data_IF_702868703749
#
_entry.id   IF_702868703749
#
_cell.length_a   1.000
_cell.length_b   1.000
_cell.length_c   1.000
_cell.angle_alpha   90.00
_cell.angle_beta   90.00
_cell.angle_gamma   90.00
#
_symmetry.space_group_name_H-M   'P 1'
#
loop_
_entity.id
_entity.type
_entity.pdbx_description
1 polymer ?
#
# COMPACT_ATOMS: atom_id res chain seq x y z
N UNK A 1 -17.41 -27.38 -34.56
CA UNK A 1 -16.37 -25.52 -34.45
C UNK A 1 -16.53 -25.42 -33.24
N UNK A 2 -15.49 -24.80 -32.29
CA UNK A 2 -15.09 -24.39 -31.36
C UNK A 2 -15.85 -22.65 -31.20
N UNK A 3 -16.83 -21.99 -30.50
CA UNK A 3 -16.50 -20.66 -30.17
C UNK A 3 -16.25 -21.21 -28.87
N UNK A 4 -15.30 -20.26 -28.54
CA UNK A 4 -14.32 -20.46 -27.20
C UNK A 4 -15.43 -19.33 -26.07
N UNK A 5 -15.64 -19.71 -24.80
CA UNK A 5 -16.04 -18.99 -24.04
C UNK A 5 -14.97 -17.52 -23.51
N UNK A 6 -15.70 -16.64 -24.11
CA UNK A 6 -15.43 -15.50 -22.69
C UNK A 6 -16.28 -15.52 -21.53
N UNK A 7 -16.08 -16.44 -20.98
CA UNK A 7 -16.57 -16.00 -19.22
C UNK A 7 -15.84 -15.04 -18.79
N UNK A 8 -16.79 -13.77 -18.62
CA UNK A 8 -16.64 -12.67 -17.94
C UNK A 8 -15.55 -12.52 -16.79
N UNK A 9 -14.66 -11.78 -16.73
CA UNK A 9 -13.19 -11.37 -15.38
C UNK A 9 -13.91 -10.57 -14.82
N UNK A 10 -14.99 -10.61 -15.12
CA UNK A 10 -16.62 -10.05 -13.88
C UNK A 10 -17.14 -10.82 -12.84
N UNK A 11 -17.26 -12.11 -12.71
CA UNK A 11 -17.98 -12.93 -12.22
C UNK A 11 -17.46 -13.72 -11.31
N UNK A 12 -16.23 -14.05 -11.57
CA UNK A 12 -15.38 -13.93 -10.57
C UNK A 12 -14.69 -13.52 -9.72
N UNK A 13 -15.26 -12.25 -9.20
CA UNK A 13 -15.53 -11.40 -8.11
C UNK A 13 -16.47 -11.68 -6.76
N UNK A 14 -17.35 -12.78 -7.15
CA UNK A 14 -18.38 -13.34 -5.89
C UNK A 14 -17.33 -13.40 -5.22
N UNK A 15 -17.67 -13.04 -3.83
CA UNK A 15 -18.06 -13.57 -1.90
C UNK A 15 -16.21 -14.45 -1.71
N UNK A 16 -15.48 -14.29 -2.25
CA UNK A 16 -14.08 -14.38 -1.71
C UNK A 16 -14.05 -13.23 -0.17
N UNK A 17 -14.06 -14.50 0.83
CA UNK A 17 -13.32 -13.61 2.01
C UNK A 17 -11.30 -14.08 2.12
N UNK A 18 -11.12 -12.92 2.42
CA UNK A 18 -9.47 -12.16 2.99
C UNK A 18 -9.22 -12.58 4.28
N UNK A 19 -8.37 -13.08 4.54
CA UNK A 19 -7.73 -13.20 5.98
C UNK A 19 -6.44 -12.99 5.85
N UNK A 20 -5.98 -11.89 6.90
CA UNK A 20 -4.85 -11.15 7.13
C UNK A 20 -3.77 -11.86 7.70
N UNK A 21 -2.53 -12.41 7.21
CA UNK A 21 -1.63 -13.16 7.45
C UNK A 21 -1.09 -12.83 9.06
N UNK A 22 -0.38 -13.52 9.51
CA UNK A 22 0.05 -13.59 10.68
C UNK A 22 0.70 -12.22 11.63
N UNK A 23 1.48 -11.48 10.59
CA UNK A 23 2.00 -10.29 11.21
C UNK A 23 1.97 -8.81 10.04
N UNK A 24 1.77 -7.86 10.34
CA UNK A 24 2.05 -6.64 10.01
C UNK A 24 4.10 -6.41 10.12
N UNK A 25 4.38 -6.75 8.44
CA UNK A 25 5.72 -6.23 8.22
C UNK A 25 6.47 -4.59 8.18
N UNK A 26 7.49 -3.98 9.05
CA UNK A 26 7.92 -3.07 8.64
C UNK A 26 8.42 -3.27 7.64
N UNK A 27 8.79 -2.20 6.98
CA UNK A 27 9.14 -1.36 6.14
C UNK A 27 9.56 -0.23 5.82
N UNK A 28 11.04 0.49 5.16
CA UNK A 28 10.63 1.67 4.42
C UNK A 28 10.59 1.75 3.20
N UNK A 29 10.00 2.88 2.79
CA UNK A 29 9.55 3.10 1.49
C UNK A 29 10.64 4.40 1.06
N UNK A 30 11.08 4.16 -0.54
CA UNK A 30 11.17 5.11 -1.21
C UNK A 30 10.96 5.48 -2.88
N UNK A 31 10.50 5.91 -3.47
CA UNK A 31 10.66 5.67 -4.82
C UNK A 31 12.20 5.55 -5.79
N UNK A 32 12.17 5.21 -6.76
CA UNK A 32 13.10 4.97 -7.47
C UNK A 32 13.95 6.12 -7.77
N UNK A 33 13.66 7.50 -7.46
CA UNK A 33 14.40 8.52 -7.42
C UNK A 33 14.76 9.08 -5.92
N UNK A 34 14.81 8.18 -5.35
CA UNK A 34 15.37 8.47 -3.52
C UNK A 34 14.17 9.57 -3.28
N UNK A 35 12.77 9.97 -3.03
CA UNK A 35 11.97 10.24 -2.25
C UNK A 35 11.31 9.19 -2.13
N UNK A 36 11.59 9.90 -0.54
CA UNK A 36 10.55 9.19 0.69
C UNK A 36 9.29 9.88 1.23
N UNK A 37 8.57 8.87 1.32
CA UNK A 37 6.96 9.33 2.10
C UNK A 37 7.38 10.30 3.32
N UNK A 38 6.78 11.22 3.48
CA UNK A 38 6.55 12.18 5.05
C UNK A 38 5.57 12.22 4.90
N UNK A 39 4.76 11.95 6.50
CA UNK A 39 3.26 12.30 7.01
C UNK A 39 3.37 13.87 7.29
N UNK A 40 2.17 14.67 6.44
CA UNK A 40 2.18 15.61 6.53
C UNK A 40 0.77 15.96 7.41
N UNK A 41 0.45 16.86 7.74
CA UNK A 41 -0.90 17.87 8.12
C UNK A 41 -1.48 17.09 9.37
N UNK A 42 -1.19 15.66 10.04
CA UNK A 42 -1.78 15.44 11.04
C UNK A 42 -2.33 16.63 12.21
N UNK A 43 -2.21 17.94 12.42
CA UNK A 43 -2.55 18.64 13.05
C UNK A 43 -3.66 19.41 12.38
N UNK A 44 -4.23 19.42 11.26
CA UNK A 44 -5.16 20.07 9.93
C UNK A 44 -6.19 18.69 10.08
N UNK A 45 -6.39 17.77 10.16
CA UNK A 45 -7.41 16.83 10.09
C UNK A 45 -7.29 16.21 8.94
N UNK A 46 -6.56 16.41 8.11
CA UNK A 46 -6.32 16.46 6.15
C UNK A 46 -4.59 15.54 6.46
N UNK A 47 -4.47 14.90 6.86
CA UNK A 47 -3.22 13.73 6.70
C UNK A 47 -3.02 13.57 5.39
N UNK A 48 -1.58 13.62 5.01
CA UNK A 48 -1.30 13.27 3.44
C UNK A 48 0.13 12.86 3.47
N UNK A 49 0.15 12.16 2.57
CA UNK A 49 1.50 11.89 2.64
C UNK A 49 2.70 12.62 1.73
N UNK A 50 3.44 13.22 1.83
CA UNK A 50 4.34 14.16 0.50
C UNK A 50 5.86 13.05 0.28
N UNK A 51 5.70 12.93 -0.97
CA UNK A 51 6.99 12.59 -1.57
C UNK A 51 7.98 13.54 -1.85
N UNK A 52 9.12 13.48 -1.02
CA UNK A 52 10.16 14.02 -1.24
C UNK A 52 11.32 13.91 -1.07
N UNK A 53 13.02 13.91 -1.71
CA UNK A 53 14.17 13.71 -0.88
C UNK A 53 13.99 14.48 0.64
N UNK A 54 15.01 13.52 1.21
CA UNK A 54 15.69 14.22 2.58
C UNK A 54 16.97 14.45 3.04
N UNK A 55 17.31 15.44 3.72
CA UNK A 55 18.30 16.00 3.67
C UNK A 55 18.76 14.39 4.62
N UNK A 56 20.33 13.94 4.98
CA UNK A 56 20.66 13.27 6.29
C UNK A 56 20.37 13.20 7.73
N UNK A 57 20.31 14.52 8.01
CA UNK A 57 19.73 15.29 9.24
C UNK A 57 18.01 14.35 9.69
N UNK A 58 17.54 14.56 8.44
CA UNK A 58 15.80 14.87 8.37
C UNK A 58 15.30 13.15 8.00
N UNK A 59 16.17 11.86 7.85
CA UNK A 59 16.04 10.92 7.63
C UNK A 59 15.04 9.91 8.36
N UNK A 60 14.94 10.40 9.58
CA UNK A 60 13.94 9.98 10.94
C UNK A 60 12.49 10.37 10.75
N UNK A 61 12.31 11.53 9.76
CA UNK A 61 10.87 11.40 9.25
C UNK A 61 10.74 10.73 8.63
N UNK A 62 10.82 9.81 7.67
CA UNK A 62 10.49 9.02 6.75
C UNK A 62 9.28 8.26 6.97
N UNK A 63 8.28 7.68 6.29
CA UNK A 63 7.10 6.60 6.72
C UNK A 63 7.86 5.62 6.78
N UNK A 64 7.57 4.73 7.92
CA UNK A 64 8.05 3.60 7.89
C UNK A 64 6.29 2.58 7.87
N UNK A 65 5.98 1.90 6.41
CA UNK A 65 5.00 0.88 5.98
C UNK A 65 4.96 -0.16 6.62
N UNK A 66 3.64 -0.54 7.27
CA UNK A 66 3.31 -1.76 8.11
C UNK A 66 2.77 -2.33 6.91
N UNK A 67 3.28 -3.07 6.38
CA UNK A 67 2.58 -3.82 5.26
C UNK A 67 1.96 -5.01 6.14
N UNK A 68 0.91 -5.65 5.25
CA UNK A 68 -0.41 -6.90 6.03
C UNK A 68 -0.93 -7.24 4.61
N UNK A 69 0.02 -8.88 4.34
CA UNK A 69 -0.32 -9.58 3.24
C UNK A 69 -2.00 -10.32 3.67
N UNK A 70 -2.63 -10.36 2.66
CA UNK A 70 -3.57 -11.22 2.89
C UNK A 70 -4.02 -12.81 2.23
N UNK A 71 -4.51 -13.59 2.18
CA UNK A 71 -4.63 -14.62 1.60
C UNK A 71 -6.01 -14.91 1.43
N UNK A 72 -6.35 -15.37 -0.19
CA UNK A 72 -7.76 -15.50 -0.38
C UNK A 72 -8.23 -16.77 -0.11
N UNK A 73 -9.39 -16.99 0.60
CA UNK A 73 -9.86 -18.33 0.86
C UNK A 73 -10.58 -19.53 0.01
N UNK A 74 -10.63 -18.78 -0.82
CA UNK A 74 -10.80 -19.83 -2.30
C UNK A 74 -10.25 -19.99 -3.04
N UNK A 75 -8.93 -20.10 -3.15
CA UNK A 75 -8.34 -20.58 -4.36
C UNK A 75 -6.83 -19.44 -4.39
N UNK A 76 -5.74 -19.93 -5.55
CA UNK A 76 -5.00 -18.84 -5.75
C UNK A 76 -5.31 -17.70 -6.65
N UNK A 77 -5.58 -16.37 -6.16
CA UNK A 77 -5.69 -15.36 -6.75
C UNK A 77 -4.58 -14.60 -7.40
N UNK A 78 -5.25 -13.86 -8.25
CA UNK A 78 -3.85 -13.55 -9.07
C UNK A 78 -2.98 -12.28 -8.65
N UNK A 79 -2.15 -12.54 -7.40
CA UNK A 79 -1.26 -11.50 -6.36
C UNK A 79 -1.49 -11.37 -5.22
N UNK A 80 -0.50 -10.99 -4.79
CA UNK A 80 -0.26 -10.89 -3.54
C UNK A 80 -1.07 -9.35 -3.37
N UNK A 81 -2.46 -9.72 -1.79
CA UNK A 81 -3.12 -8.63 -1.72
C UNK A 81 -2.26 -8.28 -0.57
N UNK A 82 -2.33 -6.72 0.22
CA UNK A 82 -2.03 -6.12 1.52
C UNK A 82 -2.87 -4.66 1.77
N UNK A 83 -2.87 -4.98 2.81
CA UNK A 83 -3.00 -3.27 3.29
C UNK A 83 -1.86 -2.42 3.72
N UNK A 84 -1.90 -1.41 3.47
CA UNK A 84 -0.51 -0.27 3.74
C UNK A 84 -1.02 0.49 4.79
N UNK A 85 -0.36 0.07 6.24
CA UNK A 85 -0.34 1.20 7.07
C UNK A 85 0.64 1.75 7.46
N UNK A 86 0.56 3.07 8.05
CA UNK A 86 1.58 4.02 8.76
C UNK A 86 1.82 3.28 10.03
N UNK A 87 3.64 3.16 10.12
CA UNK A 87 3.84 2.70 11.89
C UNK A 87 3.27 3.94 12.55
N UNK A 88 3.17 3.06 13.98
CA UNK A 88 2.73 3.83 15.15
C UNK A 88 1.23 4.50 14.80
N UNK A 89 0.50 5.16 14.10
CA UNK A 89 -0.35 5.51 14.17
C UNK A 89 -1.54 4.71 13.19
N UNK A 90 -2.70 4.92 13.70
CA UNK A 90 -3.70 4.24 13.30
C UNK A 90 -4.58 4.84 11.76
N UNK A 91 -3.34 5.02 10.93
CA UNK A 91 -3.72 5.44 9.44
C UNK A 91 -3.36 4.62 8.50
N UNK A 92 -4.40 4.06 7.32
CA UNK A 92 -4.05 3.27 6.55
C UNK A 92 -4.51 3.88 5.16
N UNK A 93 -4.00 3.45 4.03
CA UNK A 93 -3.95 3.80 2.69
C UNK A 93 -5.29 3.21 2.05
N UNK A 94 -6.18 4.28 1.60
CA UNK A 94 -7.40 3.22 0.74
C UNK A 94 -7.36 4.47 -0.60
N UNK A 95 -7.90 3.29 -1.32
CA UNK A 95 -8.70 4.15 -2.63
C UNK A 95 -9.87 4.25 -2.82
N UNK A 96 -10.06 5.40 -2.91
CA UNK A 96 -12.08 5.89 -3.35
C UNK A 96 -12.06 6.84 -4.49
N UNK A 97 -12.94 7.18 -4.49
CA UNK A 97 -13.64 8.02 -5.56
C UNK A 97 -14.76 7.00 -6.42
N UNK A 98 -14.44 8.21 -8.20
CA UNK A 98 -15.08 7.57 -9.15
C UNK A 98 -14.26 6.59 -10.13
N UNK A 99 -14.81 5.73 -11.23
CA UNK A 99 -14.09 4.98 -11.32
C UNK A 99 -12.83 5.34 -12.20
N UNK A 100 -13.18 6.12 -13.28
CA UNK A 100 -12.14 7.20 -14.07
C UNK A 100 -11.33 7.85 -13.18
N UNK A 101 -11.41 8.35 -11.87
CA UNK A 101 -10.24 9.47 -11.36
C UNK A 101 -10.44 8.51 -9.86
N UNK A 102 -10.23 7.84 -9.37
CA UNK A 102 -9.77 7.15 -8.24
C UNK A 102 -8.53 8.15 -7.80
N UNK A 103 -8.74 8.30 -6.45
CA UNK A 103 -7.62 8.99 -5.65
C UNK A 103 -7.72 8.43 -4.14
N UNK A 104 -5.94 8.71 -3.98
CA UNK A 104 -5.31 7.97 -2.62
C UNK A 104 -5.78 8.85 -1.02
N UNK A 105 -6.10 8.04 -0.15
CA UNK A 105 -6.73 8.57 0.79
C UNK A 105 -5.53 8.15 2.13
N UNK A 106 -5.42 9.03 3.10
CA UNK A 106 -5.27 7.99 4.47
C UNK A 106 -6.71 8.20 5.53
N UNK A 107 -6.69 6.82 5.98
CA UNK A 107 -7.81 6.80 6.56
C UNK A 107 -7.93 6.53 8.02
N UNK A 108 -8.40 6.56 8.65
CA UNK A 108 -8.16 5.94 10.51
C UNK A 108 -8.81 4.49 10.68
N UNK A 109 -8.40 3.90 11.18
CA UNK A 109 -8.62 2.65 11.17
C UNK A 109 -9.16 2.31 12.57
N UNK A 110 -9.85 2.32 13.24
CA UNK A 110 -10.43 1.59 14.59
C UNK A 110 -9.99 0.26 14.72
N UNK A 111 -9.40 -0.19 15.96
CA UNK A 111 -8.94 -1.52 15.52
C UNK A 111 -8.30 -1.92 14.69
N UNK A 112 -7.43 -1.94 13.88
CA UNK A 112 -7.09 -2.45 13.03
C UNK A 112 -6.85 -4.07 12.63
N UNK A 113 -6.18 -4.05 14.13
CA UNK A 113 -5.70 -5.83 14.48
C UNK A 113 -7.39 -6.84 14.06
N UNK A 114 -8.75 -6.10 14.95
CA UNK A 114 -9.87 -6.61 14.08
C UNK A 114 -10.72 -6.20 13.08
N UNK A 115 -10.44 -4.93 12.56
CA UNK A 115 -11.33 -4.38 11.62
C UNK A 115 -10.70 -4.86 10.37
N UNK A 116 -9.52 -5.01 10.61
CA UNK A 116 -8.65 -5.84 9.13
C UNK A 116 -8.77 -6.98 9.09
N UNK A 117 -8.52 -8.13 10.31
CA UNK A 117 -8.45 -9.48 10.80
C UNK A 117 -9.19 -9.76 8.72
N UNK A 118 -10.09 -9.85 8.72
CA UNK A 118 -11.06 -10.29 7.77
C UNK A 118 -11.43 -9.28 6.78
N UNK A 119 -11.43 -9.50 5.43
CA UNK A 119 -11.52 -8.77 4.14
C UNK A 119 -12.50 -9.34 3.60
N UNK A 120 -14.33 -9.22 3.20
CA UNK A 120 -14.74 -9.43 1.90
C UNK A 120 -14.48 -8.59 1.39
N UNK A 121 -14.25 -8.93 -0.18
CA UNK A 121 -13.78 -8.53 -1.11
C UNK A 121 -15.27 -8.27 -1.70
N UNK A 122 -15.77 -8.06 -1.79
CA UNK A 122 -17.64 -7.13 -2.01
C UNK A 122 -18.02 -6.05 -0.90
N UNK A 123 -17.02 -5.87 -0.18
CA UNK A 123 -17.35 -4.97 1.30
C UNK A 123 -16.64 -3.72 0.78
N UNK A 124 -16.87 -2.35 1.73
CA UNK A 124 -16.60 -1.09 1.60
C UNK A 124 -15.08 -1.05 1.88
N UNK A 125 -14.35 -2.22 3.00
CA UNK A 125 -13.33 -2.12 3.69
C UNK A 125 -12.13 -2.90 2.53
N UNK A 126 -12.68 -3.36 1.50
CA UNK A 126 -11.96 -3.87 0.08
C UNK A 126 -10.87 -2.67 -0.62
N UNK A 127 -11.71 -1.17 -0.23
CA UNK A 127 -10.56 0.06 -0.35
C UNK A 127 -9.67 0.15 -0.10
N UNK A 128 -8.58 -0.39 1.22
CA UNK A 128 -7.46 -0.24 1.68
C UNK A 128 -6.89 -1.83 1.14
N UNK A 129 -7.01 -2.61 0.21
CA UNK A 129 -6.21 -3.28 -0.27
C UNK A 129 -6.00 -2.99 -1.55
N UNK A 130 -5.03 -3.37 -1.75
CA UNK A 130 -3.54 -2.99 -3.19
C UNK A 130 -3.05 -4.40 -2.98
N UNK A 131 -3.22 -4.83 -4.65
CA UNK A 131 -1.71 -5.42 -4.74
C UNK A 131 -0.69 -5.09 -5.29
N UNK A 132 0.55 -6.53 -4.73
CA UNK A 132 2.02 -5.63 -5.03
C UNK A 132 2.30 -6.25 -6.07
N UNK A 133 2.51 -5.43 -7.26
CA UNK A 133 3.11 -6.07 -8.66
C UNK A 133 4.67 -5.87 -8.10
N UNK A 134 5.21 -7.13 -7.82
CA UNK A 134 6.79 -6.67 -7.97
C UNK A 134 7.26 -6.92 -9.70
N UNK A 135 8.60 -6.00 -9.68
CA UNK A 135 9.25 -6.46 -10.86
C UNK A 135 10.43 -6.95 -9.85
N UNK A 136 11.86 -6.70 -11.27
CA UNK A 136 13.27 -7.80 -10.95
C UNK A 136 13.44 -6.95 -9.30
N UNK A 137 13.30 -5.73 -9.27
CA UNK A 137 14.25 -4.60 -8.74
C UNK A 137 13.73 -3.63 -7.61
N UNK A 138 12.28 -3.12 -8.20
CA UNK A 138 11.04 -2.72 -7.73
C UNK A 138 9.95 -3.28 -7.24
N UNK A 139 8.70 -2.57 -6.58
CA UNK A 139 7.37 -2.57 -6.35
C UNK A 139 6.94 -1.63 -6.32
N UNK A 140 5.46 -2.18 -7.24
CA UNK A 140 4.09 -1.17 -7.53
C UNK A 140 3.09 -1.61 -6.67
N UNK A 141 2.25 -0.68 -6.39
CA UNK A 141 0.97 -0.85 -5.62
C UNK A 141 -0.21 -0.46 -6.72
N UNK A 142 -0.83 -1.82 -7.18
CA UNK A 142 -1.96 -1.18 -7.87
C UNK A 142 -3.48 -1.48 -6.53
N UNK A 143 -4.15 -0.62 -7.32
CA UNK A 143 -5.92 -0.40 -6.35
C UNK A 143 -6.25 -2.20 -6.57
N UNK A 144 -7.19 -2.62 -6.23
CA UNK A 144 -7.33 -3.50 -6.00
C UNK A 144 -9.19 -3.14 -6.31
N UNK A 145 -9.77 -2.32 -5.86
CA UNK A 145 -11.21 -1.72 -6.75
C UNK A 145 -10.88 -0.72 -7.69
N UNK A 146 -9.88 -0.97 -7.69
CA UNK A 146 -9.45 0.32 -9.22
C UNK A 146 -8.10 -0.57 -10.36
N UNK A 147 -8.69 -1.49 -10.74
CA UNK A 147 -7.76 -2.05 -11.65
C UNK A 147 -6.98 -1.22 -12.17
N UNK A 148 -5.70 -1.10 -12.50
CA UNK A 148 -4.68 -0.34 -13.58
C UNK A 148 -4.04 1.20 -12.53
N UNK A 149 -5.25 1.21 -12.08
CA UNK A 149 -4.52 2.28 -11.00
C UNK A 149 -3.64 2.15 -10.05
N UNK A 150 -2.83 2.72 -9.95
CA UNK A 150 -1.55 2.66 -9.19
C UNK A 150 -0.77 3.80 -8.16
N UNK A 151 -0.79 3.28 -6.88
CA UNK A 151 -0.31 4.97 -6.05
C UNK A 151 1.15 5.28 -6.69
N UNK A 152 1.35 6.68 -6.62
CA UNK A 152 2.03 7.02 -7.53
C UNK A 152 2.69 8.46 -6.77
N UNK A 153 4.31 9.14 -7.22
CA UNK A 153 4.92 10.02 -6.86
C UNK A 153 4.94 11.10 -8.21
N UNK A 154 5.22 12.26 -7.83
CA UNK A 154 5.49 13.16 -9.14
C UNK A 154 6.85 12.96 -9.47
N UNK A 155 7.61 12.81 -10.33
CA UNK A 155 8.92 12.76 -10.97
C UNK A 155 9.51 14.41 -10.39
N UNK A 156 8.99 15.29 -11.24
CA UNK A 156 9.44 16.28 -11.77
C UNK A 156 9.19 17.55 -10.88
N UNK A 157 8.34 16.64 -9.57
CA UNK A 157 8.20 17.97 -8.41
C UNK A 157 9.26 17.64 -7.02
N UNK A 158 9.85 18.53 -6.45
CA UNK A 158 10.58 18.26 -5.36
C UNK A 158 9.74 17.69 -4.00
N UNK A 159 8.68 18.44 -4.03
CA UNK A 159 7.70 17.83 -2.98
C UNK A 159 6.01 17.33 -4.25
N UNK A 160 5.92 16.14 -3.44
CA UNK A 160 4.23 15.92 -4.57
C UNK A 160 3.33 14.86 -3.12
N UNK A 161 2.42 15.36 -3.21
CA UNK A 161 1.39 14.16 -2.31
C UNK A 161 1.50 13.15 -3.18
N UNK A 162 1.32 12.09 -2.86
CA UNK A 162 1.07 10.58 -3.18
C UNK A 162 -0.26 10.55 -3.76
N UNK A 163 -0.10 10.19 -5.26
CA UNK A 163 -1.76 9.94 -5.91
C UNK A 163 -1.79 8.52 -6.18
N UNK A 164 -2.88 8.44 -6.73
CA UNK A 164 -3.51 7.12 -7.80
C UNK A 164 -3.32 8.19 -9.15
N UNK A 165 -2.50 7.16 -9.90
CA UNK A 165 -2.19 7.18 -11.62
C UNK A 165 -2.72 5.96 -12.39
N UNK A 166 -2.89 6.31 -13.64
CA UNK A 166 -3.94 5.30 -14.82
C UNK A 166 -2.08 5.09 -15.30
N UNK A 167 -1.88 3.23 -14.66
CA UNK A 167 -0.39 3.33 -14.68
C UNK A 167 0.39 3.30 -16.41
N UNK A 168 -0.17 3.83 -16.96
CA UNK A 168 -0.05 4.56 -18.78
C UNK A 168 -0.12 5.50 -19.25
N UNK A 169 -0.37 6.36 -18.77
CA UNK A 169 -1.13 7.73 -19.39
C UNK A 169 -0.14 8.61 -18.62
N UNK A 170 0.57 8.77 -17.93
CA UNK A 170 1.39 9.89 -17.49
C UNK A 170 2.75 9.77 -17.22
N UNK A 171 4.20 9.61 -18.16
CA UNK A 171 5.50 10.11 -17.82
C UNK A 171 6.14 10.28 -16.89
N UNK A 172 5.29 11.20 -16.36
CA UNK A 172 5.52 12.02 -14.59
C UNK A 172 5.12 11.54 -13.48
N UNK A 173 4.35 10.43 -13.64
CA UNK A 173 4.63 9.31 -12.63
C UNK A 173 5.35 8.56 -12.18
N UNK A 174 5.57 8.59 -11.14
CA UNK A 174 6.30 7.16 -10.43
C UNK A 174 5.95 6.20 -10.24
N UNK A 175 5.48 4.91 -10.71
CA UNK A 175 5.32 3.86 -9.78
C UNK A 175 6.04 2.50 -9.23
N UNK A 176 6.90 2.65 -9.41
CA UNK A 176 8.11 1.68 -8.93
C UNK A 176 8.73 2.20 -7.68
N UNK A 177 8.58 1.39 -6.48
CA UNK A 177 9.16 1.74 -5.45
C UNK A 177 10.23 0.88 -4.87
N UNK A 178 11.08 1.32 -4.44
CA UNK A 178 12.31 0.70 -3.52
C UNK A 178 11.56 0.00 -1.50
N UNK A 179 11.45 -0.80 -1.79
CA UNK A 179 11.01 -1.44 -0.21
C UNK A 179 12.38 -2.31 0.13
N UNK A 180 12.60 -1.89 1.87
CA UNK A 180 13.44 -2.12 2.36
C UNK A 180 12.81 -3.17 3.48
N UNK A 181 12.86 -4.02 4.11
CA UNK A 181 11.94 -4.70 5.20
C UNK A 181 13.14 -4.73 6.60
N UNK A 182 12.36 -3.83 7.57
CA UNK A 182 13.08 -3.37 8.80
C UNK A 182 13.01 -4.61 9.60
N UNK A 183 13.93 -4.94 10.40
CA UNK A 183 13.99 -5.90 10.55
C UNK A 183 14.24 -5.93 12.44
N UNK A 184 13.53 -5.79 13.48
CA UNK A 184 13.77 -5.83 14.42
C UNK A 184 14.84 -6.05 14.68
N UNK A 185 15.76 -5.41 15.71
CA UNK A 185 16.82 -5.31 16.63
C UNK A 185 16.64 -6.76 17.52
N UNK A 186 17.30 -7.35 17.71
CA UNK A 186 17.03 -8.20 18.77
C UNK A 186 17.85 -7.89 19.75
N UNK A 187 17.06 -6.79 20.73
CA UNK A 187 17.84 -6.30 21.93
C UNK A 187 18.50 -7.86 22.71
N UNK A 188 19.65 -7.98 22.99
CA UNK A 188 20.00 -8.90 23.68
C UNK A 188 20.11 -8.68 25.12
N UNK A 189 18.85 -9.70 25.87
CA UNK A 189 19.05 -9.69 27.01
C UNK A 189 20.38 -9.12 27.57
N UNK A 190 20.49 -7.81 28.88
CA UNK A 190 21.80 -7.55 29.47
C UNK A 190 22.42 -8.30 30.01
N UNK A 191 23.97 -9.05 29.61
CA UNK A 191 24.15 -10.30 30.47
C UNK A 191 23.94 -9.72 32.18
N UNK A 192 23.97 -10.60 33.07
CA UNK A 192 24.03 -10.19 34.41
C UNK A 192 25.20 -9.32 35.28
N UNK A 193 25.38 -8.82 35.68
CA UNK A 193 26.54 -8.21 36.24
C UNK A 193 27.28 -9.12 37.01
N UNK A 194 28.77 -9.16 36.66
CA UNK A 194 29.18 -10.60 37.09
C UNK A 194 29.76 -10.06 38.55
#
# INVERSE_FOLDING_TARGET
>A
MEGHGVLDSVSYRESGQLIRGHYAVPHSICDVYNKYWVLKGLDRYRPELSAMMLQPLDISQQVTLLISTFIPQTGPGSGQLMTLGIKGINYFLSCSGPPNTPFLKLETVVEPAKSLKTISMSSDVARFLFYKRDSSNTTAFESFLFPGWFISNHRNKDISTAAMCNGRKDPRSVTEFNLSRIRKSVMKPDAPPV
#
